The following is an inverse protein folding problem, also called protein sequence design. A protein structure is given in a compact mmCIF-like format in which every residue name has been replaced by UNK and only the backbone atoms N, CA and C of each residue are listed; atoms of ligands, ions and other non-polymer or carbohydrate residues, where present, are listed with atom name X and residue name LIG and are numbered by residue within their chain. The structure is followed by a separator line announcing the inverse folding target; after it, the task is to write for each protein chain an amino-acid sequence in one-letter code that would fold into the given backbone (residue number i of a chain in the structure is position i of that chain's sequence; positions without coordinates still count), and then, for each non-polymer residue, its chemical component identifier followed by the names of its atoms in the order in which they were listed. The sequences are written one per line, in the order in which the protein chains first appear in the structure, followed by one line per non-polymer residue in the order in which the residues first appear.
data_IF_316086667464
#
_entry.id   IF_316086667464
#
_cell.length_a   1.000
_cell.length_b   1.000
_cell.length_c   1.000
_cell.angle_alpha   90.00
_cell.angle_beta   90.00
_cell.angle_gamma   90.00
#
_symmetry.space_group_name_H-M   'P 1'
#
loop_
_entity.id
_entity.type
_entity.pdbx_description
1 polymer ?
#
# COMPACT_ATOMS: atom_id res chain seq x y z
N UNK A 1 -73.88 -21.61 -44.60
CA UNK A 1 -72.92 -22.32 -44.34
C UNK A 1 -71.47 -21.88 -44.08
N UNK A 2 -71.00 -20.67 -45.08
CA UNK A 2 -69.98 -20.13 -45.45
C UNK A 2 -68.99 -19.29 -44.93
N UNK A 3 -70.36 -18.00 -44.62
CA UNK A 3 -69.69 -16.67 -43.40
C UNK A 3 -69.38 -17.41 -42.24
N UNK A 4 -70.04 -18.33 -41.60
CA UNK A 4 -69.32 -18.90 -40.10
C UNK A 4 -67.88 -19.57 -40.45
N UNK A 5 -67.69 -20.09 -41.45
CA UNK A 5 -66.04 -20.50 -41.65
C UNK A 5 -65.27 -19.33 -41.60
N UNK A 6 -65.58 -18.29 -42.59
CA UNK A 6 -64.43 -17.39 -42.79
C UNK A 6 -64.02 -16.45 -41.32
N UNK A 7 -64.98 -16.63 -40.56
CA UNK A 7 -65.03 -16.01 -38.96
C UNK A 7 -64.02 -16.68 -38.37
N UNK A 8 -64.16 -17.92 -38.18
CA UNK A 8 -63.53 -19.12 -36.98
C UNK A 8 -62.11 -18.95 -37.81
N UNK A 9 -61.70 -18.88 -38.90
CA UNK A 9 -60.38 -18.71 -39.73
C UNK A 9 -59.74 -16.83 -39.23
N UNK A 10 -60.45 -16.28 -39.54
CA UNK A 10 -59.87 -14.88 -38.50
C UNK A 10 -59.77 -15.00 -37.69
N UNK A 11 -60.18 -15.29 -36.49
CA UNK A 11 -59.88 -15.49 -35.14
C UNK A 11 -58.72 -16.03 -35.12
N UNK A 12 -58.39 -17.92 -35.82
CA UNK A 12 -57.65 -18.62 -35.49
C UNK A 12 -56.17 -17.42 -35.90
N UNK A 13 -56.51 -16.60 -36.83
CA UNK A 13 -55.21 -15.76 -37.84
C UNK A 13 -55.29 -14.62 -36.68
N UNK A 14 -56.00 -14.14 -36.09
CA UNK A 14 -55.42 -13.09 -34.71
C UNK A 14 -54.94 -13.70 -33.58
N UNK A 15 -55.50 -14.84 -33.13
CA UNK A 15 -54.87 -15.66 -32.53
C UNK A 15 -53.05 -16.18 -32.54
N UNK A 16 -53.21 -16.46 -33.28
CA UNK A 16 -51.75 -16.88 -34.07
C UNK A 16 -50.67 -15.78 -34.09
N UNK A 17 -51.57 -14.32 -34.93
CA UNK A 17 -50.48 -12.94 -34.83
C UNK A 17 -50.14 -12.90 -32.85
N UNK A 18 -51.41 -12.72 -32.27
CA UNK A 18 -51.21 -12.63 -30.92
C UNK A 18 -49.73 -13.13 -30.11
N UNK A 19 -50.36 -14.78 -30.44
CA UNK A 19 -49.65 -15.54 -30.29
C UNK A 19 -47.90 -15.23 -30.62
N UNK A 20 -47.25 -15.24 -31.96
CA UNK A 20 -46.38 -14.91 -32.46
C UNK A 20 -45.41 -13.13 -31.50
N UNK A 21 -46.44 -12.41 -31.32
CA UNK A 21 -46.30 -11.39 -30.66
C UNK A 21 -45.82 -11.32 -29.28
N UNK A 22 -46.23 -11.96 -28.97
CA UNK A 22 -46.11 -12.55 -27.19
C UNK A 22 -44.36 -13.38 -26.91
N UNK A 23 -44.57 -14.34 -27.77
CA UNK A 23 -42.91 -15.17 -28.29
C UNK A 23 -42.06 -13.88 -28.46
N UNK A 24 -42.27 -13.19 -29.34
CA UNK A 24 -41.08 -12.37 -29.60
C UNK A 24 -41.43 -10.84 -28.72
N UNK A 25 -41.64 -10.22 -27.75
CA UNK A 25 -41.71 -9.90 -26.79
C UNK A 25 -40.85 -10.55 -25.47
N UNK A 26 -41.31 -11.73 -25.61
CA UNK A 26 -40.30 -12.84 -24.67
C UNK A 26 -39.49 -12.70 -25.39
N UNK A 27 -38.55 -12.87 -26.28
CA UNK A 27 -37.16 -13.08 -26.79
C UNK A 27 -36.35 -11.91 -26.31
N UNK A 28 -37.49 -10.71 -26.97
CA UNK A 28 -36.72 -9.33 -26.76
C UNK A 28 -35.98 -9.05 -25.38
N UNK A 29 -37.18 -9.46 -24.32
CA UNK A 29 -36.97 -9.06 -23.13
C UNK A 29 -35.98 -9.96 -22.54
N UNK A 30 -35.81 -11.39 -23.05
CA UNK A 30 -34.14 -12.51 -22.41
C UNK A 30 -33.01 -11.25 -23.07
N UNK A 31 -33.43 -11.25 -24.38
CA UNK A 31 -31.93 -10.51 -25.12
C UNK A 31 -31.84 -9.09 -23.69
N UNK A 32 -32.45 -8.29 -23.78
CA UNK A 32 -32.46 -7.07 -23.00
C UNK A 32 -31.84 -7.36 -21.58
N UNK A 33 -32.81 -8.36 -20.97
CA UNK A 33 -31.88 -8.92 -19.29
C UNK A 33 -30.71 -9.64 -19.71
N UNK A 34 -30.11 -10.03 -20.70
CA UNK A 34 -28.96 -10.75 -20.84
C UNK A 34 -27.52 -9.39 -21.03
N UNK A 35 -28.05 -8.09 -21.88
CA UNK A 35 -27.77 -7.08 -21.66
C UNK A 35 -27.57 -6.10 -20.90
N UNK A 36 -28.47 -6.04 -19.63
CA UNK A 36 -28.46 -5.59 -18.50
C UNK A 36 -27.85 -6.43 -17.76
N UNK A 37 -27.80 -7.42 -17.22
CA UNK A 37 -26.79 -8.34 -16.30
C UNK A 37 -25.12 -8.36 -17.05
N UNK A 38 -24.79 -8.16 -17.93
CA UNK A 38 -23.61 -7.54 -18.77
C UNK A 38 -23.39 -6.05 -18.71
N UNK A 39 -24.12 -5.26 -18.47
CA UNK A 39 -23.74 -4.04 -17.83
C UNK A 39 -23.67 -3.54 -16.99
N UNK A 40 -24.22 -4.15 -15.86
CA UNK A 40 -24.42 -4.44 -14.64
C UNK A 40 -23.12 -4.71 -13.91
N UNK A 41 -22.88 -6.04 -14.41
CA UNK A 41 -21.50 -6.69 -13.95
C UNK A 41 -20.33 -5.75 -14.11
N UNK A 42 -20.41 -5.18 -15.48
CA UNK A 42 -19.14 -4.45 -16.01
C UNK A 42 -19.59 -3.34 -14.84
N UNK A 43 -20.04 -2.15 -14.44
CA UNK A 43 -20.27 -1.02 -13.71
C UNK A 43 -19.82 -2.12 -12.75
N UNK A 44 -20.02 -3.23 -12.08
CA UNK A 44 -19.38 -3.38 -10.79
C UNK A 44 -17.96 -3.78 -10.85
N UNK A 45 -17.54 -4.11 -11.94
CA UNK A 45 -15.92 -4.54 -12.09
C UNK A 45 -15.34 -3.22 -12.13
N UNK A 46 -16.17 -2.31 -12.81
CA UNK A 46 -15.71 -0.62 -12.96
C UNK A 46 -15.23 0.27 -11.67
N UNK A 47 -16.47 -0.16 -11.22
CA UNK A 47 -16.69 0.35 -9.46
C UNK A 47 -15.45 -0.15 -8.43
N UNK A 48 -15.19 -1.61 -7.93
CA UNK A 48 -14.65 -1.83 -8.17
C UNK A 48 -12.77 -1.78 -7.85
N UNK A 49 -12.98 -1.71 -9.09
CA UNK A 49 -11.37 -1.31 -9.70
C UNK A 49 -11.17 0.24 -9.52
N UNK A 50 -11.98 1.00 -9.66
CA UNK A 50 -11.79 2.30 -9.14
C UNK A 50 -11.67 2.75 -7.47
N UNK A 51 -12.10 1.81 -6.75
CA UNK A 51 -12.17 1.52 -4.79
C UNK A 51 -10.54 0.97 -4.98
N UNK A 52 -10.06 -0.17 -5.66
CA UNK A 52 -8.95 -0.68 -5.36
C UNK A 52 -7.98 0.46 -5.89
N UNK A 53 -7.94 0.88 -6.82
CA UNK A 53 -7.21 2.24 -7.15
C UNK A 53 -6.75 3.06 -6.14
N UNK A 54 -7.79 3.71 -5.83
CA UNK A 54 -7.80 5.14 -4.46
C UNK A 54 -7.40 4.50 -3.36
N UNK A 55 -7.77 2.74 -3.15
CA UNK A 55 -7.00 2.51 -1.44
C UNK A 55 -5.44 2.10 -1.99
N UNK A 56 -5.32 1.72 -3.22
CA UNK A 56 -3.93 1.67 -3.35
C UNK A 56 -3.15 3.10 -3.57
N UNK A 57 -3.21 4.01 -4.25
CA UNK A 57 -3.03 5.12 -4.11
C UNK A 57 -3.01 5.99 -2.65
N UNK A 58 -3.66 5.91 -2.02
CA UNK A 58 -3.72 6.36 -0.57
C UNK A 58 -2.88 5.57 0.11
N UNK A 59 -2.30 4.36 0.00
CA UNK A 59 -1.71 3.26 1.16
C UNK A 59 -0.05 3.88 -0.16
N UNK A 60 -0.41 4.26 -1.18
CA UNK A 60 0.80 4.81 -1.54
C UNK A 60 1.37 5.91 -1.25
N UNK A 61 0.76 6.77 -1.18
CA UNK A 61 0.91 8.14 -0.81
C UNK A 61 0.95 8.05 0.83
N UNK A 62 0.39 7.48 1.92
CA UNK A 62 0.64 7.15 2.98
C UNK A 62 2.12 6.43 3.57
N UNK A 63 2.66 5.51 2.20
CA UNK A 63 3.91 4.79 2.70
C UNK A 63 5.16 5.27 2.09
N UNK A 64 4.77 6.15 0.79
CA UNK A 64 6.21 7.12 0.11
C UNK A 64 6.37 8.25 1.44
N UNK A 65 5.38 8.69 2.07
CA UNK A 65 5.92 9.42 3.24
C UNK A 65 6.44 9.12 4.50
N UNK A 66 7.04 7.45 4.84
CA UNK A 66 7.74 6.97 5.83
C UNK A 66 9.44 7.04 5.67
N UNK A 67 9.68 6.94 4.65
CA UNK A 67 11.40 7.54 4.35
C UNK A 67 11.19 8.95 5.87
N UNK A 68 10.85 9.87 5.25
CA UNK A 68 10.61 11.03 5.72
C UNK A 68 10.55 10.97 7.35
N UNK A 69 9.56 10.38 7.83
CA UNK A 69 9.75 10.20 9.32
C UNK A 69 10.88 9.03 10.15
N UNK A 70 10.79 8.04 9.08
CA UNK A 70 12.22 7.26 9.68
C UNK A 70 13.45 8.10 9.64
N UNK A 71 13.92 8.73 8.45
CA UNK A 71 14.83 9.66 8.91
C UNK A 71 14.57 10.84 10.09
N UNK A 72 13.65 11.71 10.08
CA UNK A 72 13.64 12.32 11.71
C UNK A 72 13.61 11.63 12.61
N UNK A 73 13.29 10.27 12.53
CA UNK A 73 12.96 9.65 13.94
C UNK A 73 14.84 9.06 14.32
N UNK A 74 15.35 8.58 13.30
CA UNK A 74 16.97 8.59 12.79
C UNK A 74 17.62 9.74 13.79
N UNK A 75 17.82 10.48 13.20
CA UNK A 75 17.67 12.42 13.59
C UNK A 75 17.93 12.57 14.58
N UNK A 76 16.84 12.46 15.14
CA UNK A 76 16.23 12.50 16.75
C UNK A 76 17.12 11.75 17.89
N UNK A 77 17.55 10.25 16.80
CA UNK A 77 18.30 9.40 17.71
C UNK A 77 19.71 9.26 17.66
N UNK A 78 20.30 10.30 16.56
CA UNK A 78 21.89 10.55 16.09
C UNK A 78 21.57 11.88 17.69
N UNK A 79 21.28 12.32 17.28
CA UNK A 79 21.04 13.85 18.08
C UNK A 79 21.28 13.75 19.50
N UNK A 80 20.42 12.44 20.43
CA UNK A 80 20.76 12.24 21.78
C UNK A 80 22.03 11.61 22.07
N UNK A 81 22.64 10.47 21.39
CA UNK A 81 23.70 9.79 21.28
C UNK A 81 24.84 10.90 20.99
N UNK A 82 24.66 11.82 20.12
CA UNK A 82 26.01 12.80 19.88
C UNK A 82 26.29 13.90 20.93
N UNK A 83 25.16 13.99 22.31
CA UNK A 83 24.63 15.02 23.00
C UNK A 83 25.64 13.95 24.35
N UNK A 84 25.28 12.64 24.57
CA UNK A 84 25.32 11.25 25.85
C UNK A 84 27.09 11.30 25.01
N UNK A 85 27.43 11.32 23.63
CA UNK A 85 28.89 11.36 23.49
C UNK A 85 29.58 12.61 23.94
N UNK A 86 28.85 13.67 23.85
CA UNK A 86 29.94 14.84 24.30
C UNK A 86 29.96 15.23 25.81
N UNK A 87 29.07 14.67 26.39
CA UNK A 87 28.74 14.76 27.98
C UNK A 87 30.00 13.40 28.53
N UNK A 88 29.84 12.56 27.95
CA UNK A 88 31.14 11.60 28.30
C UNK A 88 32.44 11.92 28.26
N UNK A 89 32.41 12.72 26.94
CA UNK A 89 33.60 13.34 26.54
C UNK A 89 33.94 14.36 27.85
N UNK A 90 33.10 15.12 28.00
CA UNK A 90 33.54 16.16 28.77
C UNK A 90 33.73 15.91 30.52
N UNK A 91 33.23 14.93 30.65
CA UNK A 91 33.30 14.21 32.42
C UNK A 91 34.93 13.50 31.77
N UNK A 92 34.67 12.72 31.24
CA UNK A 92 36.52 11.91 30.96
C UNK A 92 37.77 12.47 30.64
N UNK A 93 37.38 13.88 30.38
CA UNK A 93 38.61 14.76 29.34
C UNK A 93 39.11 14.82 30.65
N UNK A 94 38.84 15.55 32.13
CA UNK A 94 39.99 15.84 33.31
C UNK A 94 40.75 14.59 33.53
N UNK A 95 40.12 13.25 33.68
CA UNK A 95 40.86 12.55 34.06
C UNK A 95 41.83 12.29 33.14
N UNK A 96 41.36 12.24 31.86
CA UNK A 96 42.66 11.41 30.35
C UNK A 96 43.45 11.84 30.24
N UNK A 97 43.39 13.54 30.71
CA UNK A 97 44.67 14.59 30.20
C UNK A 97 45.26 14.54 31.65
N UNK A 98 44.57 14.81 33.34
CA UNK A 98 45.28 14.08 34.30
C UNK A 98 46.68 12.87 33.61
N UNK A 99 45.91 11.68 33.65
CA UNK A 99 46.52 10.57 33.70
C UNK A 99 47.80 10.68 32.51
N UNK A 100 47.16 11.23 31.36
CA UNK A 100 48.90 11.63 30.29
C UNK A 100 49.93 12.31 30.14
N UNK A 101 49.16 13.39 31.35
CA UNK A 101 50.34 14.49 31.95
C UNK A 101 51.07 13.70 33.35
N UNK A 102 50.67 12.80 33.79
CA UNK A 102 51.06 11.99 34.82
C UNK A 102 52.16 10.81 34.21
N UNK A 103 51.60 10.08 33.35
CA UNK A 103 52.58 9.52 32.14
C UNK A 103 53.54 10.08 32.15
N UNK A 104 53.83 11.25 30.96
CA UNK A 104 54.88 12.31 30.52
C UNK A 104 55.46 12.25 31.30
N UNK A 105 55.08 13.18 32.87
CA UNK A 105 56.50 13.45 33.57
C UNK A 105 56.61 12.24 34.60
N UNK A 106 55.86 11.20 34.69
CA UNK A 106 56.94 9.63 35.62
C UNK A 106 57.82 9.00 34.54
N UNK A 107 59.13 9.73 34.76
CA UNK A 107 59.95 9.03 34.55
C UNK A 107 60.34 7.95 35.20
N UNK A 108 60.24 6.36 34.72
CA UNK A 108 61.01 5.52 35.54
C UNK A 108 61.92 4.80 34.77
N UNK A 109 63.28 5.45 34.85
CA UNK A 109 64.36 4.69 34.23
C UNK A 109 64.62 3.51 34.52
N UNK A 110 64.46 2.16 33.98
CA UNK A 110 65.01 1.45 33.73
C UNK A 110 66.05 1.31 33.34
N UNK A 111 66.78 0.27 34.16
CA UNK A 111 68.15 0.13 33.25
C UNK A 111 67.98 -1.07 31.78
N UNK A 112 68.42 -0.46 31.25
CA UNK A 112 68.72 -1.71 30.20
C UNK A 112 68.56 -3.03 30.52
N UNK A 113 68.04 -4.09 29.40
CA UNK A 113 68.02 -5.06 30.04
C UNK A 113 69.68 -6.14 30.06
N UNK A 114 70.50 -5.63 29.43
CA UNK A 114 71.75 -6.21 28.60
C UNK A 114 72.85 -5.37 29.51
N UNK A 115 72.17 -4.18 30.38
CA UNK A 115 73.54 -3.61 31.17
C UNK A 115 74.07 -4.23 32.20
N UNK A 116 75.10 -5.15 32.50
CA UNK A 116 75.96 -5.78 33.72
C UNK A 116 76.70 -4.67 34.54
N UNK A 117 75.95 -4.40 35.86
CA UNK A 117 77.16 -3.88 36.97
C UNK A 117 78.46 -4.12 36.71
N UNK A 118 79.33 -3.34 36.70
CA UNK A 118 80.81 -3.61 36.69
C UNK A 118 80.70 -3.19 38.48
#
# INVERSE_FOLDING_TARGET
MSAQNTASIQTLLEAERDAQQIVEKARQYRTQRLKDARSEAQKEIDKYKSKKDTEYKEYEDKNSGNNDDAEKEAQKSIDTQLSEIKKSQEEGKKVIVDNLLAAIVKSDPQMHINATKV
#
